data_IF_729378905220
#
_entry.id   IF_729378905220
#
_cell.length_a   1.000
_cell.length_b   1.000
_cell.length_c   1.000
_cell.angle_alpha   90.00
_cell.angle_beta   90.00
_cell.angle_gamma   90.00
#
_symmetry.space_group_name_H-M   'P 1'
#
loop_
_entity.id
_entity.type
_entity.pdbx_description
1 polymer ?
#
# COMPACT_ATOMS: atom_id res chain seq x y z
N UNK A 1 -5.63 -26.90 8.58
CA UNK A 1 -4.68 -26.40 9.21
C UNK A 1 -5.10 -24.94 9.27
N UNK A 2 -5.51 -24.49 10.33
CA UNK A 2 -6.29 -22.62 10.45
C UNK A 2 -4.62 -22.31 10.93
N UNK A 3 -4.85 -21.14 10.26
CA UNK A 3 -3.64 -19.92 10.26
C UNK A 3 -4.58 -19.18 11.66
N UNK A 4 -3.35 -18.98 13.35
CA UNK A 4 -3.56 -17.77 13.71
C UNK A 4 -3.07 -16.61 13.26
N UNK A 5 -4.08 -15.49 13.81
CA UNK A 5 -3.21 -14.09 13.27
C UNK A 5 -3.58 -13.61 14.43
N UNK A 6 -2.42 -12.31 14.54
CA UNK A 6 -2.25 -11.38 15.75
C UNK A 6 -2.67 -10.33 15.11
N UNK A 7 -2.91 -9.17 15.51
CA UNK A 7 -3.64 -7.60 15.01
C UNK A 7 -2.35 -6.59 15.79
N UNK A 8 -1.71 -6.11 15.97
CA UNK A 8 -1.16 -4.83 16.51
C UNK A 8 -1.43 -3.61 15.63
N UNK A 9 -2.49 -3.06 16.60
CA UNK A 9 -2.78 -1.46 16.12
C UNK A 9 -4.32 -1.86 15.61
N UNK A 10 -5.24 -2.58 16.24
CA UNK A 10 -6.56 -2.83 16.01
C UNK A 10 -7.78 -1.80 16.03
N UNK A 11 -7.15 -0.44 16.56
CA UNK A 11 -8.05 0.08 16.64
C UNK A 11 -7.82 1.48 15.45
N UNK A 12 -7.20 1.31 14.57
CA UNK A 12 -7.21 2.24 13.25
C UNK A 12 -7.77 1.62 12.11
N UNK A 13 -8.12 2.98 10.62
CA UNK A 13 -9.06 1.86 9.92
C UNK A 13 -8.30 0.58 9.35
N UNK A 14 -7.11 0.80 9.47
CA UNK A 14 -6.13 -0.38 8.39
C UNK A 14 -6.47 -1.78 9.88
N UNK A 15 -6.85 -1.27 11.33
CA UNK A 15 -6.70 -2.59 11.60
C UNK A 15 -8.52 -3.49 11.93
N UNK A 16 -9.46 -2.06 11.66
CA UNK A 16 -10.84 -2.35 11.64
C UNK A 16 -10.99 -2.93 10.26
N UNK A 17 -10.29 -2.44 9.05
CA UNK A 17 -9.92 -3.66 7.73
C UNK A 17 -9.64 -4.72 7.86
N UNK A 18 -8.64 -5.21 8.28
CA UNK A 18 -7.95 -6.73 9.02
C UNK A 18 -8.70 -7.40 9.38
N UNK A 19 -9.84 -6.81 10.34
CA UNK A 19 -10.54 -7.72 11.19
C UNK A 19 -11.90 -7.73 10.22
N UNK A 20 -12.30 -7.07 9.08
CA UNK A 20 -13.40 -7.39 8.52
C UNK A 20 -13.07 -8.52 7.49
N UNK A 21 -11.76 -8.28 6.69
CA UNK A 21 -11.02 -9.58 5.57
C UNK A 21 -10.89 -11.02 6.10
N UNK A 22 -10.59 -10.44 7.29
CA UNK A 22 -10.28 -12.13 8.01
C UNK A 22 -11.36 -12.71 8.94
N UNK A 23 -11.80 -11.81 9.11
CA UNK A 23 -13.54 -12.48 10.53
C UNK A 23 -14.22 -13.88 9.29
N UNK A 24 -13.66 -13.63 8.02
CA UNK A 24 -14.67 -14.61 7.25
C UNK A 24 -13.62 -15.48 6.15
N UNK A 25 -12.71 -15.14 7.00
CA UNK A 25 -11.12 -16.15 6.29
C UNK A 25 -11.32 -17.48 6.19
N UNK A 26 -11.02 -18.20 5.28
CA UNK A 26 -11.86 -19.73 5.72
C UNK A 26 -10.35 -20.73 6.55
N UNK A 27 -9.37 -20.08 6.13
CA UNK A 27 -8.22 -20.85 6.50
C UNK A 27 -7.25 -19.97 7.65
N UNK A 28 -8.05 -18.88 8.34
CA UNK A 28 -7.63 -17.71 9.25
C UNK A 28 -8.13 -17.43 10.70
N UNK A 29 -7.63 -17.42 11.87
CA UNK A 29 -8.66 -16.92 12.85
C UNK A 29 -7.84 -16.06 13.69
N UNK A 30 -8.58 -15.01 13.99
CA UNK A 30 -7.89 -13.94 14.89
C UNK A 30 -8.17 -14.31 16.34
N UNK A 31 -6.95 -14.57 17.01
CA UNK A 31 -6.79 -14.95 18.31
C UNK A 31 -5.93 -13.76 19.42
N UNK A 32 -5.33 -12.91 18.81
CA UNK A 32 -4.96 -11.64 19.24
C UNK A 32 -5.01 -10.11 18.87
N UNK A 33 -5.23 -9.11 19.37
CA UNK A 33 -5.55 -8.01 19.35
C UNK A 33 -4.94 -7.18 20.14
N UNK A 34 -4.25 -6.41 19.37
CA UNK A 34 -3.53 -5.30 20.77
C UNK A 34 -3.82 -3.63 20.35
N UNK A 35 -4.27 -2.27 21.21
CA UNK A 35 -4.06 -1.76 20.75
C UNK A 35 -3.39 -0.40 21.74
N UNK A 36 -2.97 0.34 22.10
CA UNK A 36 -2.86 1.49 23.38
C UNK A 36 -3.66 2.27 24.07
N UNK A 37 -4.68 2.47 22.86
CA UNK A 37 -6.11 3.21 24.05
C UNK A 37 -7.13 2.36 24.47
N UNK A 38 -7.42 0.98 24.49
CA UNK A 38 -8.66 0.05 24.52
C UNK A 38 -8.32 -1.30 25.02
N UNK A 39 -6.99 -0.82 26.18
CA UNK A 39 -6.43 -2.15 26.47
C UNK A 39 -7.20 -2.67 27.38
N UNK A 40 -7.71 -4.03 27.64
CA UNK A 40 -8.93 -4.81 28.60
C UNK A 40 -10.24 -4.76 28.31
N UNK A 41 -10.82 -3.48 27.03
CA UNK A 41 -11.96 -3.86 26.39
C UNK A 41 -11.90 -4.86 25.09
N UNK A 42 -13.02 -4.61 25.04
CA UNK A 42 -13.74 -6.01 23.46
C UNK A 42 -13.14 -5.03 22.30
N UNK A 43 -12.96 -5.48 21.13
CA UNK A 43 -12.16 -4.82 19.77
C UNK A 43 -14.28 -4.20 19.33
N UNK A 44 -15.20 -4.97 19.54
CA UNK A 44 -16.48 -4.26 19.56
C UNK A 44 -16.60 -3.14 20.22
N UNK A 45 -16.08 -2.34 21.21
CA UNK A 45 -16.14 -1.30 22.01
C UNK A 45 -15.56 -0.26 20.93
N UNK A 46 -14.43 -0.44 19.68
CA UNK A 46 -14.25 0.25 19.05
C UNK A 46 -14.84 0.26 17.69
N UNK A 47 -14.89 -1.05 17.34
CA UNK A 47 -15.55 -1.52 16.04
C UNK A 47 -16.67 -1.54 16.26
N UNK A 48 -17.71 -0.85 16.85
CA UNK A 48 -19.21 -1.11 17.27
C UNK A 48 -19.69 -2.04 16.12
N UNK A 49 -19.63 -1.98 14.58
CA UNK A 49 -20.11 -3.02 13.59
C UNK A 49 -19.74 -4.41 14.33
N UNK A 50 -19.02 -4.34 15.04
CA UNK A 50 -18.76 -5.90 15.40
C UNK A 50 -19.24 -6.90 17.19
N UNK A 51 -20.21 -5.45 16.90
CA UNK A 51 -21.10 -6.19 18.56
C UNK A 51 -21.75 -7.42 18.55
N UNK A 52 -21.60 -8.40 19.31
CA UNK A 52 -21.77 -9.81 19.15
C UNK A 52 -21.35 -10.51 17.76
N UNK A 53 -20.11 -9.97 17.45
CA UNK A 53 -19.70 -11.41 16.54
C UNK A 53 -18.37 -11.18 16.75
N UNK A 54 -17.68 -10.50 17.91
CA UNK A 54 -16.20 -10.75 18.42
C UNK A 54 -16.01 -9.90 19.44
N UNK A 55 -16.08 -10.67 20.65
CA UNK A 55 -15.45 -10.38 21.68
C UNK A 55 -14.15 -10.49 22.62
N UNK A 56 -13.48 -10.31 21.39
CA UNK A 56 -12.10 -10.27 21.40
C UNK A 56 -11.47 -9.14 22.68
N UNK A 57 -11.28 -9.90 23.25
CA UNK A 57 -10.11 -8.42 24.57
C UNK A 57 -9.01 -8.16 23.69
N UNK A 58 -8.96 -6.33 24.07
CA UNK A 58 -7.62 -5.87 23.22
C UNK A 58 -6.64 -5.97 24.33
N UNK A 59 -5.22 -6.84 24.16
CA UNK A 59 -3.95 -6.63 25.35
C UNK A 59 -3.05 -5.67 25.03
N UNK A 60 -1.98 -5.52 25.59
CA UNK A 60 -0.97 -4.47 25.52
C UNK A 60 -0.34 -4.71 24.48
N UNK A 61 0.56 -3.86 23.58
CA UNK A 61 1.60 -3.80 22.54
C UNK A 61 2.62 -4.39 22.82
N UNK A 62 2.73 -5.87 23.45
CA UNK A 62 3.89 -6.77 23.45
C UNK A 62 4.38 -7.92 23.06
N UNK A 63 5.13 -8.17 22.53
CA UNK A 63 5.48 -9.57 21.72
C UNK A 63 5.24 -10.80 22.33
N UNK A 64 4.85 -11.04 23.77
CA UNK A 64 4.40 -12.31 24.23
C UNK A 64 3.13 -12.44 24.34
N UNK A 65 2.12 -11.25 24.37
CA UNK A 65 0.29 -11.66 23.77
C UNK A 65 0.36 -11.96 22.58
N UNK A 66 1.27 -12.03 21.81
CA UNK A 66 1.20 -12.82 20.35
C UNK A 66 2.03 -14.28 20.09
N UNK A 67 2.40 -14.88 21.44
CA UNK A 67 3.37 -15.82 21.40
C UNK A 67 2.30 -16.92 21.10
N UNK A 68 0.74 -17.20 20.56
CA UNK A 68 0.52 -18.03 19.93
C UNK A 68 -0.30 -17.71 18.36
N UNK A 69 0.35 -16.81 18.15
CA UNK A 69 -0.02 -16.53 16.68
C UNK A 69 0.86 -16.98 15.81
N UNK A 70 0.55 -17.37 14.19
CA UNK A 70 1.69 -18.20 13.32
C UNK A 70 1.63 -16.88 12.54
N UNK A 71 1.14 -15.81 12.27
CA UNK A 71 1.40 -14.43 12.05
C UNK A 71 0.58 -13.37 12.75
N UNK A 72 1.57 -12.23 12.30
CA UNK A 72 1.40 -11.09 12.81
C UNK A 72 1.11 -9.86 12.10
N UNK A 73 0.29 -9.03 11.93
CA UNK A 73 0.35 -7.80 11.46
C UNK A 73 -0.04 -6.15 12.21
N UNK A 74 0.99 -5.81 11.68
CA UNK A 74 1.59 -4.54 12.61
C UNK A 74 0.70 -3.31 11.46
N UNK A 75 -0.24 -2.69 12.19
CA UNK A 75 -1.28 -1.76 11.63
C UNK A 75 -0.88 -0.13 12.29
N UNK A 76 0.62 -0.07 12.52
CA UNK A 76 1.02 0.88 13.30
C UNK A 76 1.39 2.42 12.68
N UNK A 77 1.32 3.38 13.34
CA UNK A 77 2.05 4.47 12.84
C UNK A 77 3.32 4.12 12.53
N UNK A 78 3.86 5.18 11.11
CA UNK A 78 5.22 5.05 11.45
C UNK A 78 6.08 6.05 12.44
N UNK A 79 7.36 4.53 12.21
CA UNK A 79 8.47 4.58 13.81
C UNK A 79 7.99 3.68 14.99
N UNK A 80 6.89 3.52 14.90
CA UNK A 80 6.27 2.28 15.70
C UNK A 80 6.50 0.92 15.59
N UNK A 81 6.51 0.13 14.66
CA UNK A 81 7.06 -1.05 14.06
C UNK A 81 8.06 -1.77 13.98
N UNK A 82 9.08 -1.02 13.78
CA UNK A 82 10.52 -1.84 13.92
C UNK A 82 10.73 -2.75 15.20
N UNK A 83 10.89 -2.10 16.19
CA UNK A 83 10.96 -2.97 17.30
C UNK A 83 9.88 -3.93 18.14
N UNK A 84 8.61 -3.92 17.92
CA UNK A 84 7.67 -5.06 17.93
C UNK A 84 8.25 -5.91 16.91
N UNK A 85 8.90 -6.01 15.71
CA UNK A 85 8.56 -6.66 14.28
C UNK A 85 9.85 -7.30 14.59
N UNK A 86 11.05 -6.81 15.46
CA UNK A 86 12.13 -7.45 15.80
C UNK A 86 12.16 -8.56 16.48
N UNK A 87 11.25 -8.46 17.89
CA UNK A 87 10.77 -8.85 18.62
C UNK A 87 10.16 -10.66 18.06
N UNK A 88 8.89 -10.29 17.34
CA UNK A 88 8.37 -11.03 16.71
C UNK A 88 8.98 -11.96 16.22
N UNK A 89 9.72 -11.36 14.67
CA UNK A 89 10.64 -12.44 14.31
C UNK A 89 11.60 -13.17 15.09
N UNK A 90 12.28 -12.75 16.14
CA UNK A 90 12.78 -13.40 17.24
C UNK A 90 12.31 -14.81 17.43
N UNK A 91 10.94 -14.28 17.93
CA UNK A 91 9.98 -15.52 18.13
C UNK A 91 9.34 -16.85 17.07
N UNK A 92 9.97 -16.44 15.55
CA UNK A 92 9.99 -17.25 14.83
C UNK A 92 8.35 -16.88 14.45
N UNK A 93 7.37 -15.35 14.57
CA UNK A 93 6.75 -15.12 13.89
C UNK A 93 6.31 -14.85 12.51
N UNK A 94 5.71 -14.96 11.69
CA UNK A 94 5.62 -14.40 10.48
C UNK A 94 4.77 -13.08 10.84
N UNK A 95 5.31 -11.97 10.15
CA UNK A 95 5.12 -10.59 10.02
C UNK A 95 4.97 -9.57 9.20
N UNK A 96 3.87 -8.88 8.82
CA UNK A 96 3.78 -8.07 7.75
C UNK A 96 3.43 -7.08 8.26
N UNK A 97 4.03 -6.15 8.11
CA UNK A 97 4.04 -4.68 8.57
C UNK A 97 3.11 -3.99 7.43
N UNK A 98 2.21 -3.06 7.78
CA UNK A 98 1.66 -2.47 6.85
C UNK A 98 2.13 -0.63 7.64
N UNK A 99 3.01 -0.64 8.46
CA UNK A 99 3.88 0.54 8.60
C UNK A 99 4.68 0.81 7.48
N UNK A 100 5.66 1.94 7.97
CA UNK A 100 6.78 2.76 6.72
C UNK A 100 7.40 1.99 7.10
N UNK A 101 8.13 1.65 8.33
CA UNK A 101 9.27 1.26 8.80
C UNK A 101 10.48 0.14 7.96
N UNK A 102 9.86 -0.50 7.24
CA UNK A 102 10.89 -1.45 6.65
C UNK A 102 10.67 -1.51 5.33
N UNK A 103 10.01 -0.14 4.75
CA UNK A 103 9.73 -0.06 2.96
C UNK A 103 10.55 0.26 2.78
N UNK A 104 11.85 0.99 3.25
CA UNK A 104 12.77 1.63 2.40
C UNK A 104 14.14 0.62 2.75
N UNK A 105 14.93 0.35 2.02
CA UNK A 105 16.00 -0.60 1.95
C UNK A 105 17.51 0.45 2.43
N UNK A 106 17.42 1.50 2.22
CA UNK A 106 18.65 2.68 2.90
C UNK A 106 18.09 3.07 4.03
N UNK A 107 18.78 3.27 5.00
CA UNK A 107 18.64 3.80 6.59
C UNK A 107 18.57 5.70 6.35
N UNK A 108 19.17 5.76 5.53
CA UNK A 108 20.04 7.32 5.49
C UNK A 108 19.03 7.93 4.77
N UNK A 109 18.12 6.93 3.64
CA UNK A 109 16.33 7.45 2.91
C UNK A 109 15.77 7.41 3.97
N UNK A 110 15.50 6.48 4.70
CA UNK A 110 14.59 6.68 5.70
C UNK A 110 14.54 7.49 6.65
N UNK A 111 16.13 8.01 7.52
CA UNK A 111 16.18 9.08 8.33
C UNK A 111 15.69 10.49 7.47
N UNK A 112 16.09 10.81 6.32
CA UNK A 112 15.73 12.02 5.68
C UNK A 112 14.40 12.17 5.22
N UNK A 113 13.38 11.47 5.21
CA UNK A 113 12.31 11.34 4.76
C UNK A 113 10.97 10.80 5.78
N UNK A 114 11.41 10.25 7.24
CA UNK A 114 10.86 10.08 8.25
C UNK A 114 11.13 10.45 9.67
N UNK A 115 12.41 10.97 9.74
CA UNK A 115 12.67 11.58 10.87
C UNK A 115 12.98 10.82 12.04
N UNK A 116 12.42 9.41 11.94
CA UNK A 116 12.23 8.65 12.94
C UNK A 116 13.21 7.90 12.93
N UNK A 117 13.54 7.23 14.38
CA UNK A 117 14.67 6.46 14.85
C UNK A 117 14.15 4.81 14.23
N UNK A 118 15.08 4.44 13.80
CA UNK A 118 14.73 2.70 13.87
C UNK A 118 15.16 2.13 14.26
N UNK A 119 14.42 1.21 14.85
CA UNK A 119 14.84 0.04 16.19
C UNK A 119 15.67 -1.08 15.50
N UNK A 120 15.51 -1.42 14.71
CA UNK A 120 15.97 -2.42 13.58
C UNK A 120 16.49 -2.20 12.34
N UNK A 121 17.55 -1.45 12.06
CA UNK A 121 18.11 -0.77 11.12
C UNK A 121 18.68 -1.83 9.48
N UNK A 122 19.34 -2.82 10.22
CA UNK A 122 20.21 -4.00 9.95
C UNK A 122 19.08 -4.91 9.13
N UNK A 123 17.75 -4.96 9.21
CA UNK A 123 17.09 -5.77 8.15
C UNK A 123 16.04 -4.92 7.30
N UNK A 124 16.47 -3.83 7.14
CA UNK A 124 16.12 -3.20 5.62
C UNK A 124 16.67 -3.36 4.21
N UNK A 125 17.61 -3.61 4.03
CA UNK A 125 18.18 -4.22 2.93
C UNK A 125 17.60 -5.94 2.34
N UNK A 126 17.02 -6.16 3.46
CA UNK A 126 16.53 -7.79 3.46
C UNK A 126 15.51 -8.13 3.36
N UNK A 127 14.32 -6.38 3.92
CA UNK A 127 12.89 -7.01 4.50
C UNK A 127 12.53 -7.01 2.58
N UNK A 128 11.43 -7.91 2.71
CA UNK A 128 10.93 -8.40 1.80
C UNK A 128 9.63 -6.83 1.42
N UNK A 129 9.32 -6.31 -0.02
CA UNK A 129 8.66 -5.69 -0.16
C UNK A 129 7.39 -6.44 -0.48
N UNK A 130 6.48 -6.17 -0.13
CA UNK A 130 5.29 -7.08 0.18
C UNK A 130 4.15 -6.92 -0.87
N UNK A 131 4.64 -6.72 -2.54
CA UNK A 131 3.76 -6.26 -3.63
C UNK A 131 3.87 -7.78 -4.29
N UNK A 132 2.81 -8.72 -4.20
CA UNK A 132 2.95 -10.05 -4.65
C UNK A 132 2.85 -10.21 -6.04
N UNK A 133 2.46 -9.09 -6.49
CA UNK A 133 2.57 -9.24 -8.41
C UNK A 133 3.98 -9.08 -8.67
N UNK A 134 5.01 -8.67 -8.06
CA UNK A 134 6.16 -8.61 -8.43
C UNK A 134 7.27 -9.57 -7.20
N UNK A 135 7.10 -9.45 -6.21
CA UNK A 135 7.53 -10.54 -5.21
C UNK A 135 7.48 -11.97 -5.07
N UNK A 136 6.20 -12.18 -5.80
CA UNK A 136 5.87 -13.60 -5.17
C UNK A 136 6.24 -14.54 -4.38
N UNK A 137 7.64 -14.86 -5.20
CA UNK A 137 8.48 -16.48 -4.79
C UNK A 137 9.90 -15.83 -3.76
N UNK A 138 9.60 -14.45 -3.42
CA UNK A 138 10.24 -13.67 -2.17
C UNK A 138 9.49 -13.38 -1.22
N UNK A 139 8.49 -13.29 -1.15
CA UNK A 139 7.20 -12.91 -0.21
C UNK A 139 7.35 -14.70 0.50
N UNK A 140 6.70 -16.07 -0.38
CA UNK A 140 7.00 -16.76 0.32
C UNK A 140 7.91 -17.49 1.26
N UNK A 141 9.35 -17.10 0.66
CA UNK A 141 10.51 -17.62 1.74
C UNK A 141 10.85 -16.74 2.96
N UNK A 142 10.35 -16.13 3.17
CA UNK A 142 10.25 -14.67 4.54
C UNK A 142 9.58 -14.83 5.58
N UNK A 143 9.85 -14.09 6.64
CA UNK A 143 9.33 -14.09 7.82
C UNK A 143 8.89 -12.55 7.82
N UNK A 144 9.48 -11.28 7.38
CA UNK A 144 9.18 -10.02 7.34
C UNK A 144 8.68 -9.71 6.33
N UNK A 145 7.21 -9.26 6.04
CA UNK A 145 7.07 -8.67 4.97
C UNK A 145 6.33 -7.19 5.15
N UNK A 146 7.10 -6.46 4.26
CA UNK A 146 6.85 -4.56 4.36
C UNK A 146 5.81 -4.76 3.43
N UNK A 147 4.88 -3.76 3.55
CA UNK A 147 3.75 -3.80 2.93
C UNK A 147 3.78 -2.58 2.44
N UNK A 148 3.49 -2.82 1.04
CA UNK A 148 3.64 -1.05 0.38
C UNK A 148 2.69 -0.57 0.82
N UNK A 149 2.74 1.30 0.50
CA UNK A 149 2.00 2.23 0.85
C UNK A 149 0.94 2.43 -0.76
N UNK A 150 -0.36 2.90 -0.15
CA UNK A 150 -1.65 2.95 -1.45
C UNK A 150 -1.00 3.92 -2.47
N UNK A 151 -0.57 4.71 -2.31
CA UNK A 151 0.12 5.83 -3.49
C UNK A 151 1.09 4.70 -4.31
N UNK A 152 2.35 4.21 -3.64
CA UNK A 152 3.13 3.46 -4.20
C UNK A 152 2.50 2.20 -5.04
N UNK A 153 1.21 1.51 -4.06
CA UNK A 153 0.98 0.48 -5.27
C UNK A 153 -0.01 0.60 -6.47
N UNK A 154 -0.75 1.79 -6.60
CA UNK A 154 -1.26 2.01 -7.38
C UNK A 154 -0.61 2.56 -8.51
N UNK A 155 1.14 3.06 -8.53
CA UNK A 155 1.33 3.76 -9.67
C UNK A 155 3.09 2.78 -9.89
N UNK A 156 3.68 1.93 -9.03
CA UNK A 156 4.15 0.70 -9.35
C UNK A 156 3.54 -0.07 -10.29
N UNK A 157 2.34 -0.64 -9.75
CA UNK A 157 1.96 -1.46 -10.68
C UNK A 157 1.48 -0.73 -11.95
N UNK A 158 0.74 0.23 -12.16
CA UNK A 158 0.61 0.91 -13.20
C UNK A 158 1.96 1.31 -13.94
N UNK A 159 2.83 1.26 -13.48
CA UNK A 159 4.57 1.26 -14.54
C UNK A 159 5.26 0.29 -14.32
N UNK A 160 4.94 -0.93 -14.13
CA UNK A 160 5.87 -2.01 -14.42
C UNK A 160 5.93 -2.80 -15.03
N UNK A 161 4.64 -2.91 -16.59
CA UNK A 161 5.30 -3.35 -17.54
C UNK A 161 5.33 -2.27 -19.13
N UNK A 162 5.95 -1.36 -18.58
CA UNK A 162 6.81 -0.23 -19.41
C UNK A 162 8.19 -0.09 -19.03
N UNK A 163 8.41 -0.36 -17.59
CA UNK A 163 9.37 -0.21 -17.47
C UNK A 163 10.38 -1.29 -17.37
N UNK A 164 9.70 -2.46 -17.48
CA UNK A 164 10.36 -3.53 -17.68
C UNK A 164 10.55 -4.15 -18.88
N UNK A 165 9.88 -3.32 -20.19
CA UNK A 165 9.89 -3.68 -21.59
C UNK A 165 10.87 -2.03 -22.28
N UNK A 166 11.37 -0.97 -21.09
CA UNK A 166 12.01 -0.16 -21.46
C UNK A 166 11.50 1.02 -22.69
N UNK A 167 10.13 1.24 -22.01
CA UNK A 167 9.17 2.15 -23.27
C UNK A 167 8.63 3.23 -22.81
N UNK A 168 9.61 3.84 -21.75
CA UNK A 168 9.34 4.91 -21.05
C UNK A 168 11.06 5.72 -20.75
N UNK A 169 10.73 7.41 -21.56
CA UNK A 169 11.76 7.93 -20.82
C UNK A 169 11.62 8.23 -19.35
N UNK A 170 12.63 8.18 -18.71
CA UNK A 170 12.56 7.89 -17.14
C UNK A 170 12.67 9.26 -16.30
N UNK A 171 13.11 10.28 -16.94
CA UNK A 171 13.12 11.61 -16.50
C UNK A 171 11.51 12.44 -16.68
N UNK A 172 10.93 11.77 -17.33
CA UNK A 172 9.57 12.41 -17.98
C UNK A 172 8.50 11.73 -16.72
N UNK A 173 8.56 11.43 -16.20
CA UNK A 173 7.67 10.47 -15.60
C UNK A 173 6.94 11.57 -14.36
N UNK A 174 5.50 11.43 -14.32
CA UNK A 174 5.06 12.81 -13.69
C UNK A 174 3.64 11.73 -12.89
N UNK A 175 3.29 11.61 -11.73
CA UNK A 175 2.43 10.99 -11.28
C UNK A 175 1.17 11.87 -10.37
N UNK A 176 0.34 11.99 -10.79
CA UNK A 176 -0.98 12.58 -10.34
C UNK A 176 -1.65 12.46 -9.60
N UNK A 177 -1.74 12.03 -8.10
CA UNK A 177 -2.24 10.99 -7.91
C UNK A 177 -3.86 11.67 -6.64
N UNK A 178 -4.82 10.99 -6.58
CA UNK A 178 -6.27 11.41 -5.89
C UNK A 178 -6.40 9.92 -4.96
N UNK A 179 -6.42 10.77 -3.79
CA UNK A 179 -7.20 9.70 -2.50
C UNK A 179 -8.12 10.21 -1.70
N UNK A 180 -8.84 9.40 -1.56
CA UNK A 180 -10.00 9.76 -0.48
C UNK A 180 -9.03 9.53 1.01
N UNK A 181 -10.12 10.45 2.19
CA UNK A 181 -9.02 10.82 3.09
C UNK A 181 -9.13 10.03 4.07
N UNK A 182 -9.56 8.79 4.40
CA UNK A 182 -9.15 7.32 4.95
C UNK A 182 -7.79 7.16 5.01
N UNK A 183 -6.93 7.61 3.74
CA UNK A 183 -5.60 7.14 3.39
C UNK A 183 -4.72 8.42 4.49
N UNK A 184 -5.29 9.39 4.98
CA UNK A 184 -4.88 9.93 6.21
C UNK A 184 -4.73 9.66 7.69
N UNK A 185 -5.38 8.51 7.89
CA UNK A 185 -6.02 7.58 9.26
C UNK A 185 -6.50 8.28 9.99
N UNK A 186 -7.32 7.92 11.39
CA UNK A 186 -8.13 7.97 11.80
C UNK A 186 -7.77 9.24 12.93
N UNK A 187 -6.49 9.90 12.89
CA UNK A 187 -6.00 11.09 13.50
C UNK A 187 -6.87 12.12 13.33
N UNK A 188 -7.46 12.81 13.80
CA UNK A 188 -7.89 14.21 13.96
C UNK A 188 -7.04 15.21 13.39
N UNK A 189 -7.41 15.78 12.08
CA UNK A 189 -6.37 16.90 11.54
C UNK A 189 -7.56 17.72 10.80
N UNK A 190 -6.32 19.36 10.88
CA UNK A 190 -7.61 20.41 9.95
C UNK A 190 -8.46 19.65 8.58
N UNK A 191 -6.95 19.14 7.96
CA UNK A 191 -7.12 18.94 6.46
C UNK A 191 -7.90 17.85 6.34
N UNK A 192 -8.81 16.97 7.58
CA UNK A 192 -9.49 15.92 7.24
C UNK A 192 -11.03 15.82 8.15
N UNK A 193 -11.13 17.31 8.77
CA UNK A 193 -12.09 17.73 9.10
C UNK A 193 -13.30 18.06 8.37
N UNK A 194 -14.54 17.82 8.40
CA UNK A 194 -15.35 17.28 7.93
C UNK A 194 -15.75 18.80 6.99
N UNK A 195 -16.05 19.65 7.58
CA UNK A 195 -16.30 21.26 7.06
C UNK A 195 -14.98 21.69 6.12
N UNK A 196 -14.10 21.15 6.18
CA UNK A 196 -12.67 21.69 5.65
C UNK A 196 -12.05 20.83 4.63
N UNK A 197 -12.79 19.69 4.41
CA UNK A 197 -12.26 18.21 3.26
C UNK A 197 -13.76 18.57 2.14
N UNK A 198 -15.18 18.50 2.97
CA UNK A 198 -16.07 18.19 2.24
C UNK A 198 -16.08 18.85 1.30
N UNK A 199 -16.54 18.85 -0.40
CA UNK A 199 -16.81 19.76 -1.16
C UNK A 199 -15.49 20.43 -1.34
N UNK A 200 -13.94 19.95 -1.18
CA UNK A 200 -12.88 20.32 -1.11
C UNK A 200 -12.01 19.21 -2.15
N UNK A 201 -10.59 20.26 -3.23
CA UNK A 201 -9.96 18.99 -3.59
C UNK A 201 -8.55 19.94 -3.40
N UNK A 202 -7.73 19.26 -2.71
CA UNK A 202 -6.13 19.96 -2.32
C UNK A 202 -5.37 19.15 -2.50
N UNK A 203 -4.09 19.65 -3.34
CA UNK A 203 -2.77 19.12 -3.03
C UNK A 203 -2.22 19.62 -1.65
N UNK A 204 -1.54 18.19 -1.61
CA UNK A 204 -0.29 18.25 -0.26
C UNK A 204 0.95 17.83 -0.38
N UNK A 205 1.70 18.42 0.35
CA UNK A 205 3.44 17.73 0.44
C UNK A 205 3.71 17.51 -0.55
N UNK A 206 3.62 18.50 -1.76
CA UNK A 206 4.09 18.84 -3.27
C UNK A 206 5.80 18.64 -3.07
N UNK A 207 6.46 17.42 -3.96
CA UNK A 207 7.80 17.38 -3.64
C UNK A 207 8.29 16.83 -2.16
N UNK A 208 7.35 16.44 -0.94
CA UNK A 208 7.82 16.45 0.42
C UNK A 208 6.82 15.07 0.99
N UNK A 209 6.70 14.22 0.23
CA UNK A 209 5.56 13.41 0.39
C UNK A 209 6.41 12.44 0.70
N UNK A 210 6.32 11.40 1.83
CA UNK A 210 6.79 10.22 2.32
C UNK A 210 6.72 8.77 1.50
N UNK A 211 6.09 8.98 0.46
CA UNK A 211 6.05 7.94 -0.27
C UNK A 211 6.81 8.00 -1.70
N UNK A 212 7.33 8.89 -1.88
CA UNK A 212 7.98 9.46 -2.89
C UNK A 212 9.19 9.18 -2.89
N UNK A 213 9.98 8.77 -1.97
CA UNK A 213 11.33 7.59 -1.98
C UNK A 213 11.41 6.00 -2.11
N UNK A 214 9.92 5.47 -1.91
CA UNK A 214 9.21 4.18 -2.11
C UNK A 214 8.95 4.02 -3.03
N UNK A 215 8.50 4.65 -3.82
CA UNK A 215 7.85 4.95 -5.21
C UNK A 215 9.52 4.81 -6.06
N UNK A 216 10.20 5.86 -6.15
CA UNK A 216 11.50 6.30 -6.25
C UNK A 216 12.22 4.74 -6.77
N UNK A 217 12.54 4.15 -5.18
CA UNK A 217 12.89 2.75 -5.15
C UNK A 217 12.55 1.42 -6.16
N UNK A 218 11.28 1.29 -6.11
CA UNK A 218 11.02 0.23 -6.33
C UNK A 218 10.68 1.00 -8.30
N UNK A 219 10.70 1.66 -8.80
CA UNK A 219 10.27 2.18 -10.04
C UNK A 219 12.29 1.92 -10.60
N UNK A 220 12.68 2.25 -9.77
CA UNK A 220 14.50 2.28 -10.02
C UNK A 220 14.64 0.66 -9.97
N UNK A 221 14.47 -0.23 -9.36
CA UNK A 221 14.31 -1.60 -9.43
C UNK A 221 14.13 -2.11 -10.46
N UNK A 222 12.53 -1.68 -10.89
CA UNK A 222 12.16 -2.60 -12.25
C UNK A 222 12.56 -1.72 -13.59
N UNK A 223 13.35 -0.78 -13.37
CA UNK A 223 14.08 0.41 -15.10
C UNK A 223 15.08 -0.48 -14.91
N UNK A 224 16.41 -0.63 -13.49
CA UNK A 224 17.43 -1.08 -13.96
C UNK A 224 18.31 0.00 -13.53
N UNK A 225 18.11 1.23 -13.51
CA UNK A 225 18.93 2.09 -13.01
C UNK A 225 18.21 3.08 -12.01
N UNK A 226 18.57 3.78 -11.80
CA UNK A 226 18.20 4.82 -10.65
C UNK A 226 17.00 6.03 -11.86
N UNK A 227 15.71 6.05 -11.53
CA UNK A 227 15.56 7.77 -11.96
C UNK A 227 14.15 8.23 -10.57
N UNK A 228 14.17 9.26 -10.89
CA UNK A 228 12.98 10.73 -9.93
C UNK A 228 11.90 10.61 -10.99
N UNK A 229 10.75 10.73 -9.65
CA UNK A 229 9.24 10.82 -10.16
C UNK A 229 9.10 12.57 -9.75
N UNK A 230 7.92 13.44 -10.53
CA UNK A 230 7.29 14.33 -9.78
C UNK A 230 6.05 13.67 -9.39
N UNK A 231 6.38 13.47 -8.11
CA UNK A 231 5.07 12.58 -7.28
C UNK A 231 4.02 14.29 -6.77
N UNK A 232 2.74 14.21 -7.11
CA UNK A 232 1.86 14.85 -6.75
C UNK A 232 0.51 14.50 -6.48
N UNK A 233 0.48 14.26 -4.97
CA UNK A 233 -0.66 13.53 -4.22
C UNK A 233 -1.61 14.63 -3.76
N UNK A 234 -2.89 14.74 -4.03
CA UNK A 234 -4.11 15.51 -3.80
C UNK A 234 -5.31 14.63 -2.83
N UNK A 235 -5.44 15.15 -2.08
CA UNK A 235 -6.91 14.77 -0.98
C UNK A 235 -8.20 15.53 -1.90
N UNK A 236 -9.40 14.05 -1.90
CA UNK A 236 -10.24 14.43 -2.39
C UNK A 236 -11.69 14.29 -1.82
N UNK A 237 -12.91 14.65 -1.63
CA UNK A 237 -13.79 14.48 -0.52
C UNK A 237 -14.76 13.73 -0.82
N UNK A 238 -14.19 11.97 -0.66
CA UNK A 238 -14.52 10.98 -1.01
C UNK A 238 -14.04 9.84 0.76
N UNK A 239 -14.43 9.03 0.80
CA UNK A 239 -13.85 8.28 1.76
C UNK A 239 -12.91 7.06 1.56
N UNK A 240 -12.69 6.44 0.51
CA UNK A 240 -11.74 5.68 -0.01
C UNK A 240 -11.54 5.23 -1.15
N UNK A 241 -10.57 5.18 -1.84
CA UNK A 241 -10.14 5.33 -3.31
C UNK A 241 -9.01 6.08 -3.27
N UNK A 242 -7.75 5.64 -4.33
CA UNK A 242 -7.31 6.53 -5.07
C UNK A 242 -7.38 6.15 -6.73
N UNK A 243 -6.68 7.03 -7.42
CA UNK A 243 -6.74 7.44 -9.08
C UNK A 243 -5.21 7.89 -9.32
N UNK A 244 -4.81 7.17 -9.66
CA UNK A 244 -3.55 7.84 -10.46
C UNK A 244 -3.47 7.74 -11.57
N UNK A 245 -3.28 9.06 -11.76
CA UNK A 245 -2.97 9.39 -13.62
C UNK A 245 -1.65 9.81 -13.64
N UNK A 246 -0.90 8.84 -14.47
CA UNK A 246 0.37 9.07 -14.35
C UNK A 246 0.74 8.99 -15.65
N UNK A 247 1.48 10.27 -16.17
CA UNK A 247 1.93 10.93 -17.56
C UNK A 247 3.54 10.94 -18.10
N UNK A 248 3.53 10.20 -18.90
CA UNK A 248 5.33 9.71 -19.52
C UNK A 248 5.46 10.01 -21.10
N UNK A 249 6.76 10.60 -21.20
CA UNK A 249 6.87 10.29 -22.07
C UNK A 249 7.32 8.70 -23.19
N UNK A 250 7.04 8.55 -24.64
CA UNK A 250 7.42 7.16 -24.81
C UNK A 250 9.14 7.48 -25.48
N UNK A 251 9.85 6.22 -24.90
CA UNK A 251 11.21 5.89 -25.19
C UNK A 251 10.77 4.96 -26.71
N UNK A 252 9.73 4.31 -26.61
CA UNK A 252 9.46 3.22 -28.16
C UNK A 252 8.87 4.64 -29.09
N UNK A 253 9.09 4.58 -29.99
CA UNK A 253 9.16 5.32 -31.33
C UNK A 253 7.66 4.69 -32.39
N UNK A 254 7.69 3.56 -32.53
CA UNK A 254 6.49 3.22 -32.97
C UNK A 254 5.68 2.30 -32.39
N UNK A 255 5.34 3.06 -31.38
CA UNK A 255 4.12 2.37 -29.65
C UNK A 255 2.69 2.65 -30.57
N UNK A 256 1.86 1.27 -30.38
CA UNK A 256 0.58 1.35 -31.01
C UNK A 256 -0.23 1.34 -29.30
N UNK A 257 -1.19 1.54 -29.80
CA UNK A 257 -2.55 1.17 -28.14
C UNK A 257 -2.65 -0.06 -28.43
N UNK A 258 -2.68 -1.00 -29.42
CA UNK A 258 -2.80 -2.54 -29.40
C UNK A 258 -1.34 -3.05 -28.59
N UNK A 259 -0.04 -2.59 -29.20
CA UNK A 259 1.27 -3.21 -28.80
C UNK A 259 0.51 -2.36 -26.85
N UNK A 260 0.45 -1.61 -26.94
CA UNK A 260 0.40 -1.04 -25.09
C UNK A 260 -0.31 -2.19 -24.32
N UNK A 261 -1.70 -2.28 -25.08
CA UNK A 261 -2.80 -3.31 -24.19
C UNK A 261 -2.14 -4.30 -24.13
N UNK A 262 -1.34 -4.90 -25.30
CA UNK A 262 -0.51 -6.65 -25.29
C UNK A 262 0.20 -6.83 -24.50
N UNK A 263 0.99 -5.77 -23.87
CA UNK A 263 2.00 -5.93 -22.98
C UNK A 263 1.62 -5.17 -21.95
N UNK A 264 0.75 -4.98 -21.24
CA UNK A 264 0.37 -5.11 -19.98
C UNK A 264 -1.20 -6.35 -19.76
N UNK A 265 -1.42 -6.80 -20.82
CA UNK A 265 -2.17 -8.12 -20.64
C UNK A 265 -1.25 -9.34 -20.49
N UNK A 266 -0.34 -9.23 -21.19
CA UNK A 266 0.85 -10.21 -20.76
C UNK A 266 1.51 -10.54 -19.86
N UNK A 267 1.44 -8.82 -19.30
CA UNK A 267 2.14 -8.91 -17.79
C UNK A 267 1.90 -9.33 -16.59
N UNK A 268 0.12 -9.00 -16.62
CA UNK A 268 -0.57 -9.47 -15.80
C UNK A 268 -1.52 -10.68 -15.98
N UNK A 269 -1.31 -11.44 -16.81
CA UNK A 269 -2.10 -12.39 -17.21
C UNK A 269 -2.49 -13.47 -16.14
N UNK A 270 -1.31 -13.71 -15.01
CA UNK A 270 -1.97 -14.47 -13.82
C UNK A 270 -1.48 -14.41 -12.99
N UNK A 271 -2.13 -12.40 -12.57
CA UNK A 271 -2.43 -11.72 -11.43
C UNK A 271 -4.03 -11.32 -11.48
N UNK A 272 -4.45 -11.81 -10.38
CA UNK A 272 -6.01 -12.34 -10.02
C UNK A 272 -6.38 -11.40 -9.64
N UNK A 273 -5.56 -10.08 -8.87
CA UNK A 273 -6.03 -8.91 -8.16
C UNK A 273 -5.30 -7.35 -8.90
N UNK A 274 -5.30 -8.12 -10.27
CA UNK A 274 -4.59 -6.71 -11.39
C UNK A 274 -5.45 -7.22 -12.91
N UNK A 275 -6.77 -6.06 -13.36
CA UNK A 275 -7.42 -5.85 -13.96
C UNK A 275 -6.89 -4.91 -15.05
N UNK A 276 -6.95 -5.07 -16.39
CA UNK A 276 -6.25 -4.43 -17.57
C UNK A 276 -7.64 -3.56 -18.10
N UNK A 277 -7.90 -2.72 -18.35
CA UNK A 277 -8.64 -1.98 -18.60
C UNK A 277 -9.03 -1.20 -20.35
N UNK A 278 -9.72 -0.99 -21.13
CA UNK A 278 -8.90 -0.77 -22.41
C UNK A 278 -9.06 1.19 -21.73
N UNK A 279 -9.15 1.81 -23.38
CA UNK A 279 -9.47 3.34 -22.71
C UNK A 279 -10.30 3.80 -23.14
N UNK A 280 -11.57 2.98 -23.71
CA UNK A 280 -13.03 3.29 -23.76
C UNK A 280 -13.23 3.28 -22.60
N UNK A 281 -13.33 2.31 -21.70
CA UNK A 281 -13.43 1.69 -20.29
C UNK A 281 -12.63 2.66 -19.22
N UNK A 282 -12.33 3.47 -18.88
CA UNK A 282 -11.24 3.75 -17.98
C UNK A 282 -11.88 3.58 -16.63
N UNK A 283 -10.66 3.26 -15.55
CA UNK A 283 -11.47 2.47 -14.20
C UNK A 283 -11.83 3.70 -13.58
N UNK A 284 -12.61 3.48 -12.64
CA UNK A 284 -13.13 4.52 -11.35
C UNK A 284 -12.77 4.07 -10.33
N UNK A 285 -12.43 4.93 -9.43
CA UNK A 285 -12.63 3.92 -7.89
C UNK A 285 -13.63 3.32 -6.94
N UNK A 286 -15.21 3.33 -7.40
CA UNK A 286 -16.22 2.80 -7.37
C UNK A 286 -16.29 1.33 -7.50
N UNK A 287 -15.58 1.21 -8.78
CA UNK A 287 -15.26 0.08 -9.35
C UNK A 287 -14.30 -1.47 -7.90
N UNK A 288 -13.39 -0.45 -7.67
CA UNK A 288 -12.75 -1.03 -6.45
C UNK A 288 -12.72 -1.36 -5.22
N UNK A 289 -13.71 -0.42 -4.80
CA UNK A 289 -14.01 -0.06 -3.79
C UNK A 289 -14.54 -1.71 -2.58
N UNK A 290 -14.04 -1.87 -1.41
CA UNK A 290 -13.84 -3.09 -0.68
C UNK A 290 -13.29 -4.17 -1.06
N UNK A 291 -12.41 -4.01 -2.22
CA UNK A 291 -11.68 -4.83 -3.24
C UNK A 291 -10.47 -4.98 -2.97
N UNK A 292 -9.38 -5.94 -3.45
CA UNK A 292 -8.25 -5.69 -3.57
C UNK A 292 -7.66 -5.61 -4.92
N UNK A 293 -8.64 -5.51 -5.84
CA UNK A 293 -8.15 -5.27 -7.36
C UNK A 293 -7.54 -3.81 -7.37
N UNK A 294 -6.55 -3.61 -8.19
CA UNK A 294 -5.89 -2.66 -8.70
C UNK A 294 -6.30 -2.94 -10.74
N UNK A 295 -7.31 -1.85 -11.05
CA UNK A 295 -7.68 -1.64 -12.17
C UNK A 295 -6.60 -0.70 -13.31
N UNK A 296 -6.30 -1.01 -14.17
CA UNK A 296 -5.29 -0.19 -14.89
C UNK A 296 -5.71 -0.13 -16.25
N UNK A 297 -5.43 1.02 -17.09
CA UNK A 297 -5.59 1.49 -18.42
C UNK A 297 -4.94 2.06 -18.87
N UNK A 298 -4.06 1.35 -19.72
CA UNK A 298 -2.91 2.41 -20.35
C UNK A 298 -3.25 2.97 -21.49
N UNK A 299 -3.00 4.32 -21.83
CA UNK A 299 -3.66 5.05 -23.10
C UNK A 299 -2.55 5.00 -24.02
N UNK A 300 -2.32 5.43 -25.23
CA UNK A 300 -1.55 5.86 -26.30
C UNK A 300 -2.39 6.94 -26.28
N UNK A 301 -1.13 8.55 -26.30
CA UNK A 301 -1.51 9.25 -27.18
C UNK A 301 -0.82 9.64 -28.30
N UNK A 302 -1.12 9.54 -29.59
CA UNK A 302 0.11 9.73 -30.88
C UNK A 302 0.29 11.14 -30.79
N UNK A 303 -0.84 11.74 -30.72
CA UNK A 303 -0.37 13.60 -30.75
C UNK A 303 0.65 13.99 -29.95
N UNK A 304 0.60 13.74 -28.99
CA UNK A 304 1.78 13.99 -27.59
C UNK A 304 2.92 13.26 -27.84
N UNK A 305 2.51 11.70 -28.15
CA UNK A 305 3.89 11.13 -28.00
C UNK A 305 3.81 10.77 -25.89
N UNK A 306 2.77 10.59 -25.65
CA UNK A 306 2.70 10.16 -24.55
C UNK A 306 1.54 8.73 -24.14
N UNK A 307 2.43 8.19 -22.89
CA UNK A 307 1.67 7.14 -22.33
C UNK A 307 0.93 7.80 -21.45
N UNK A 308 -0.24 7.50 -21.35
CA UNK A 308 -0.85 7.93 -19.97
C UNK A 308 -1.65 6.53 -19.11
N UNK A 309 -1.00 6.70 -17.69
CA UNK A 309 -2.04 4.91 -17.24
C UNK A 309 -2.57 5.80 -16.60
N UNK A 310 -4.01 5.52 -15.83
CA UNK A 310 -4.87 5.30 -14.85
C UNK A 310 -4.44 4.24 -14.23
N UNK A 311 -4.44 4.11 -12.91
CA UNK A 311 -4.67 2.96 -12.45
C UNK A 311 -5.38 3.44 -11.16
N UNK A 312 -6.38 2.53 -10.77
CA UNK A 312 -7.14 2.79 -8.96
C UNK A 312 -7.54 1.66 -8.44
N UNK A 313 -7.33 2.16 -7.28
CA UNK A 313 -7.55 1.05 -6.03
C UNK A 313 -8.27 1.51 -5.07
N UNK A 314 -8.67 0.46 -4.13
CA UNK A 314 -9.34 1.06 -2.45
C UNK A 314 -7.96 1.14 -1.73
N UNK A 315 -7.68 2.09 -1.19
CA UNK A 315 -6.60 2.69 -0.18
C UNK A 315 -6.60 2.08 0.77
N UNK A 316 -7.81 1.54 1.38
CA UNK A 316 -7.44 0.54 2.44
C UNK A 316 -7.26 -0.75 2.78
N UNK A 317 -7.91 -1.30 0.82
CA UNK A 317 -8.14 -2.65 1.08
C UNK A 317 -6.24 -3.22 0.13
N UNK A 318 -5.93 -2.60 -0.86
CA UNK A 318 -4.78 -2.60 -1.43
C UNK A 318 -3.61 -1.53 -1.26
#
# INVERSE_FOLDING_TARGET
MTVKVGIAGVTGYTGGELIRLLMNHPKAKIVAASSRSNVGNPVSAVHKQLYGYMDLIECEMKAENFAECDVVFLALPHGASSGLAKELVSMGKKVIDLGADMRLRDYDTYMEWYGAEHHWPEILPDAVYGLPELYRERIKSQDLIANPGCYPTSIILGLAPLLKKGWVKLDSIVCDSKSGVTGAGKSLTQNTHFPDCNDNLSAYKIAAHRHTPEIEQELSALAGESLLVSFNPHLIPMNRGILSTITMQAAKTDLTQELLDAAYQEFYANEEFVRVRNKADLPTTKQVQGSNYCDIAPVWDPRTKRIIVVSVIDNLVK
#
